data_IF_709587225635
#
_entry.id   IF_709587225635
#
_cell.length_a   1.000
_cell.length_b   1.000
_cell.length_c   1.000
_cell.angle_alpha   90.00
_cell.angle_beta   90.00
_cell.angle_gamma   90.00
#
_symmetry.space_group_name_H-M   'P 1'
#
loop_
_entity.id
_entity.type
_entity.pdbx_description
1 polymer ?
#
# COMPACT_ATOMS: atom_id res chain seq x y z
N UNK A 1 1.87 8.63 17.00
CA UNK A 1 2.14 7.27 15.97
C UNK A 1 1.25 7.48 14.67
N UNK A 2 2.19 6.83 13.89
CA UNK A 2 1.47 6.75 12.20
C UNK A 2 1.14 5.73 12.23
N UNK A 3 -0.60 5.90 11.54
CA UNK A 3 -1.17 4.98 11.09
C UNK A 3 -1.45 4.72 10.02
N UNK A 4 -0.39 5.41 9.25
CA UNK A 4 -0.69 4.88 7.85
C UNK A 4 0.76 5.15 7.14
N UNK A 5 1.24 3.87 6.41
CA UNK A 5 2.72 3.78 5.75
C UNK A 5 2.18 3.41 4.21
N UNK A 6 3.17 4.08 3.29
CA UNK A 6 2.94 3.95 2.03
C UNK A 6 4.36 2.96 1.73
N UNK A 7 4.45 2.10 0.89
CA UNK A 7 5.88 1.58 0.33
C UNK A 7 7.13 2.64 0.05
N UNK A 8 7.93 1.89 0.47
CA UNK A 8 9.51 2.65 -0.11
C UNK A 8 10.07 2.46 -1.55
N UNK A 9 9.47 3.57 -1.92
CA UNK A 9 10.08 3.19 -3.59
C UNK A 9 11.55 3.57 -3.75
N UNK A 10 12.31 4.41 -3.14
CA UNK A 10 14.21 4.65 -3.55
C UNK A 10 14.58 3.72 -3.68
N UNK A 11 14.30 1.99 -3.32
CA UNK A 11 14.65 1.43 -3.99
C UNK A 11 14.88 1.01 -5.63
N UNK A 12 13.92 1.80 -6.12
CA UNK A 12 13.71 2.14 -7.71
C UNK A 12 14.65 3.14 -8.40
N UNK A 13 14.78 3.93 -7.82
CA UNK A 13 15.45 4.83 -8.09
C UNK A 13 16.91 4.75 -7.66
N UNK A 14 17.34 4.02 -6.94
CA UNK A 14 19.00 3.32 -6.32
C UNK A 14 18.96 2.51 -8.16
N UNK A 15 18.11 1.45 -7.70
CA UNK A 15 18.31 0.60 -9.18
C UNK A 15 18.68 1.54 -10.82
N UNK A 16 17.65 2.14 -10.77
CA UNK A 16 17.94 3.02 -11.74
C UNK A 16 19.33 4.02 -11.96
N UNK A 17 19.94 4.41 -10.60
CA UNK A 17 21.06 5.18 -11.24
C UNK A 17 22.20 3.65 -11.36
N UNK A 18 22.00 2.39 -10.38
CA UNK A 18 22.83 1.30 -10.80
C UNK A 18 22.71 1.11 -12.22
N UNK A 19 21.88 1.03 -12.67
CA UNK A 19 21.49 0.90 -14.40
C UNK A 19 22.08 1.76 -15.06
N UNK A 20 22.44 3.26 -14.79
CA UNK A 20 22.82 3.95 -15.90
C UNK A 20 24.07 3.95 -15.41
N UNK A 21 24.89 3.50 -14.59
CA UNK A 21 26.50 3.64 -14.32
C UNK A 21 27.29 2.13 -14.96
N UNK A 22 25.80 1.29 -14.68
CA UNK A 22 26.46 0.34 -15.68
C UNK A 22 26.11 0.05 -17.33
N UNK A 23 25.38 1.18 -17.88
CA UNK A 23 24.99 1.05 -19.14
C UNK A 23 26.13 2.10 -19.77
N UNK A 24 25.88 3.95 -19.15
CA UNK A 24 26.43 4.45 -19.43
C UNK A 24 28.04 4.64 -19.49
N UNK A 25 28.92 4.05 -18.53
CA UNK A 25 30.09 4.25 -17.73
C UNK A 25 30.66 3.51 -19.03
N UNK A 26 30.35 2.41 -19.81
CA UNK A 26 31.06 1.56 -20.56
C UNK A 26 31.06 2.19 -22.35
N UNK A 27 30.13 3.04 -22.53
CA UNK A 27 29.46 3.42 -23.86
C UNK A 27 30.20 4.73 -23.46
N UNK A 28 30.50 4.90 -22.90
CA UNK A 28 30.93 6.31 -23.04
C UNK A 28 32.47 6.32 -22.94
N UNK A 29 33.17 5.14 -22.41
CA UNK A 29 34.38 5.01 -22.59
C UNK A 29 34.61 4.43 -24.52
N UNK A 30 33.65 3.78 -24.99
CA UNK A 30 33.79 2.99 -26.10
C UNK A 30 34.01 4.59 -27.06
N UNK A 31 32.90 5.66 -26.89
CA UNK A 31 32.84 6.65 -27.42
C UNK A 31 34.12 7.69 -27.46
N UNK A 32 34.62 7.85 -26.52
CA UNK A 32 35.81 8.70 -26.39
C UNK A 32 36.77 7.71 -26.71
N UNK A 33 37.04 6.40 -26.58
CA UNK A 33 37.74 5.73 -27.79
C UNK A 33 38.03 6.11 -28.92
N UNK A 34 36.90 6.10 -29.52
CA UNK A 34 36.65 5.71 -31.15
C UNK A 34 36.95 7.55 -31.30
N UNK A 35 36.45 8.48 -30.65
CA UNK A 35 36.49 10.16 -30.54
C UNK A 35 37.96 10.48 -30.85
N UNK A 36 38.67 9.83 -30.02
CA UNK A 36 40.06 10.33 -29.69
C UNK A 36 41.10 9.54 -30.85
N UNK A 37 40.62 8.11 -31.33
CA UNK A 37 41.17 7.44 -32.85
C UNK A 37 40.55 8.69 -33.84
N UNK A 38 39.39 9.08 -34.04
CA UNK A 38 39.17 9.79 -34.98
C UNK A 38 39.82 11.32 -35.26
N UNK A 39 40.30 11.62 -33.97
CA UNK A 39 41.37 12.84 -33.84
C UNK A 39 42.64 12.48 -34.62
N UNK A 40 43.22 11.57 -34.23
CA UNK A 40 44.51 11.46 -34.41
C UNK A 40 44.49 11.09 -35.84
N UNK A 41 44.16 10.24 -36.85
CA UNK A 41 43.45 10.11 -37.83
C UNK A 41 43.27 10.96 -38.62
N UNK A 42 42.59 11.84 -38.51
CA UNK A 42 42.24 13.09 -39.20
C UNK A 42 43.06 13.56 -40.30
N UNK A 43 44.42 13.87 -39.65
CA UNK A 43 45.52 14.74 -40.37
C UNK A 43 46.52 13.11 -41.03
N UNK A 44 46.02 12.40 -41.01
CA UNK A 44 47.00 11.01 -41.92
C UNK A 44 46.90 10.41 -42.76
N UNK A 45 46.29 11.28 -43.57
CA UNK A 45 46.16 10.70 -45.34
C UNK A 45 45.08 9.12 -45.21
N UNK A 46 44.09 8.91 -43.93
CA UNK A 46 44.17 7.65 -43.45
C UNK A 46 42.61 7.65 -44.57
N UNK A 47 42.03 6.29 -44.47
CA UNK A 47 41.47 5.77 -45.31
C UNK A 47 39.53 6.24 -45.02
N UNK A 48 38.98 6.48 -45.71
CA UNK A 48 37.62 7.45 -45.08
C UNK A 48 36.85 6.27 -44.27
N UNK A 49 36.80 5.39 -45.10
CA UNK A 49 36.07 4.04 -44.39
C UNK A 49 36.16 3.94 -42.84
N UNK A 50 37.51 3.83 -42.07
CA UNK A 50 37.68 3.59 -41.02
C UNK A 50 36.73 4.63 -39.70
N UNK A 51 37.23 5.81 -39.97
CA UNK A 51 36.66 7.48 -39.46
C UNK A 51 35.27 7.51 -39.72
N UNK A 52 34.15 6.99 -40.81
CA UNK A 52 32.92 6.66 -41.21
C UNK A 52 32.56 5.76 -40.10
N UNK A 53 33.36 4.23 -40.11
CA UNK A 53 33.06 3.37 -39.39
C UNK A 53 32.76 3.36 -37.68
N UNK A 54 33.97 4.94 -37.04
CA UNK A 54 34.13 4.94 -35.90
C UNK A 54 33.01 5.86 -35.41
N UNK A 55 32.71 7.28 -36.44
CA UNK A 55 31.71 7.96 -36.33
C UNK A 55 30.43 7.06 -36.35
N UNK A 56 30.36 6.26 -36.37
CA UNK A 56 28.80 4.92 -36.59
C UNK A 56 28.80 4.56 -35.40
N UNK A 57 30.09 3.92 -34.80
CA UNK A 57 30.06 2.79 -33.51
C UNK A 57 29.30 4.31 -32.42
N UNK A 58 30.14 5.78 -32.50
CA UNK A 58 29.67 6.64 -31.72
C UNK A 58 28.67 6.86 -31.44
N UNK A 59 27.67 6.76 -32.80
CA UNK A 59 26.15 7.03 -33.09
C UNK A 59 25.26 6.01 -32.47
N UNK A 60 25.94 4.54 -32.61
CA UNK A 60 24.81 3.29 -32.59
C UNK A 60 25.01 3.04 -30.54
N UNK A 61 26.39 3.39 -30.02
CA UNK A 61 26.70 3.85 -28.53
C UNK A 61 25.46 4.46 -27.61
N UNK A 62 25.41 6.06 -28.70
CA UNK A 62 24.49 6.93 -28.24
C UNK A 62 23.11 6.51 -27.84
N UNK A 63 22.67 5.91 -29.34
CA UNK A 63 21.56 5.61 -29.37
C UNK A 63 21.09 4.01 -28.75
N UNK A 64 21.89 3.50 -28.62
CA UNK A 64 21.59 2.30 -27.19
C UNK A 64 21.36 2.78 -25.88
N UNK A 65 22.44 3.56 -25.48
CA UNK A 65 22.69 4.20 -24.33
C UNK A 65 21.01 5.00 -23.67
N UNK A 66 20.81 5.85 -25.15
CA UNK A 66 19.87 6.21 -24.53
C UNK A 66 18.14 5.65 -24.89
N UNK A 67 18.09 4.81 -25.54
CA UNK A 67 17.19 3.83 -25.71
C UNK A 67 16.58 3.37 -24.27
N UNK A 68 18.05 2.68 -23.96
CA UNK A 68 18.28 1.71 -22.93
C UNK A 68 18.10 2.38 -21.15
N UNK A 69 18.23 3.53 -21.21
CA UNK A 69 18.15 4.42 -20.64
C UNK A 69 16.68 4.92 -20.17
N UNK A 70 16.06 5.06 -21.39
CA UNK A 70 14.53 5.66 -21.40
C UNK A 70 13.65 4.52 -20.95
N UNK A 71 13.90 3.06 -21.61
CA UNK A 71 12.93 1.89 -21.48
C UNK A 71 12.94 2.05 -19.82
N UNK A 72 14.42 1.74 -19.08
CA UNK A 72 15.10 1.57 -17.71
C UNK A 72 14.20 2.91 -17.18
N UNK A 73 14.05 4.11 -17.33
CA UNK A 73 13.03 5.47 -16.93
C UNK A 73 11.80 4.87 -16.75
N UNK A 74 10.92 4.52 -17.95
CA UNK A 74 9.64 4.13 -18.08
C UNK A 74 9.22 3.09 -17.45
N UNK A 75 10.18 2.14 -16.75
CA UNK A 75 9.58 0.82 -15.81
C UNK A 75 9.76 1.37 -14.87
N UNK A 76 10.80 2.45 -13.75
CA UNK A 76 10.89 2.51 -12.64
C UNK A 76 9.98 3.46 -12.28
N UNK A 77 9.23 4.69 -13.49
CA UNK A 77 8.55 5.52 -13.03
C UNK A 77 6.73 4.52 -12.97
N UNK A 78 6.79 3.53 -13.65
CA UNK A 78 5.86 2.86 -13.82
C UNK A 78 5.73 1.56 -12.55
N UNK A 79 6.58 1.25 -11.74
CA UNK A 79 6.89 0.43 -10.95
C UNK A 79 6.43 1.35 -9.37
N UNK A 80 6.85 2.75 -9.91
CA UNK A 80 7.45 3.42 -8.85
C UNK A 80 5.74 3.78 -8.15
N UNK A 81 5.12 4.32 -9.28
CA UNK A 81 3.68 4.86 -8.98
C UNK A 81 2.87 3.70 -8.86
N UNK A 82 3.05 2.23 -9.72
CA UNK A 82 2.35 1.22 -8.71
C UNK A 82 2.52 1.15 -7.85
N UNK A 83 3.55 0.99 -6.79
CA UNK A 83 3.69 0.44 -5.55
C UNK A 83 3.28 1.25 -4.35
N UNK A 84 3.60 2.69 -4.95
CA UNK A 84 3.11 4.02 -4.27
C UNK A 84 1.60 3.68 -3.90
N UNK A 85 0.94 3.42 -4.98
CA UNK A 85 -0.12 3.58 -4.75
C UNK A 85 -0.95 2.30 -4.24
N UNK A 86 -0.66 1.00 -4.66
CA UNK A 86 -1.21 -0.26 -4.03
C UNK A 86 -0.26 -0.79 -2.84
N UNK A 87 0.93 -1.04 -2.85
CA UNK A 87 1.37 -1.26 -1.73
C UNK A 87 1.39 -0.62 -0.20
N UNK A 88 0.41 -0.48 0.45
CA UNK A 88 0.35 0.03 1.76
C UNK A 88 0.10 -0.97 2.93
N UNK A 89 0.55 -0.11 4.27
CA UNK A 89 -0.29 -0.53 5.62
C UNK A 89 -0.93 0.23 6.22
N UNK A 90 -2.51 0.01 6.64
CA UNK A 90 -3.05 0.73 7.22
C UNK A 90 -3.56 0.25 8.81
N UNK A 91 -3.53 1.18 9.47
CA UNK A 91 -3.59 0.45 10.98
C UNK A 91 -5.35 1.08 11.12
N UNK A 92 -6.39 0.51 11.26
CA UNK A 92 -8.01 0.80 11.88
C UNK A 92 -8.23 0.48 13.04
N UNK A 93 -9.30 0.99 13.80
CA UNK A 93 -9.34 0.56 15.02
C UNK A 93 -9.58 -0.74 15.40
N UNK A 94 -10.33 -1.66 14.75
CA UNK A 94 -10.03 -3.47 15.03
C UNK A 94 -9.45 -4.40 14.83
N UNK A 95 -8.36 -3.66 13.79
CA UNK A 95 -6.92 -4.46 13.25
C UNK A 95 -6.07 -3.78 12.06
N UNK A 96 -5.30 -4.04 11.12
CA UNK A 96 -4.62 -3.71 10.57
C UNK A 96 -4.59 -3.95 9.11
N UNK A 97 -4.78 -3.72 7.86
CA UNK A 97 -4.65 -4.11 6.35
C UNK A 97 -3.19 -3.71 5.61
N UNK A 98 -2.70 -4.92 5.26
CA UNK A 98 -1.43 -5.05 4.72
C UNK A 98 -1.80 -4.92 2.89
N UNK A 99 -1.78 -3.93 1.98
CA UNK A 99 -2.25 -4.00 0.53
C UNK A 99 -0.68 -4.05 -0.13
N UNK A 100 -1.05 -5.00 -0.96
CA UNK A 100 0.46 -5.47 -1.80
C UNK A 100 -0.20 -5.75 -3.22
N UNK A 101 0.60 -5.02 -4.16
CA UNK A 101 0.34 -5.03 -5.48
C UNK A 101 0.99 -6.18 -5.98
N UNK A 102 0.35 -6.84 -7.00
CA UNK A 102 0.60 -7.81 -7.07
C UNK A 102 0.76 -8.84 -8.62
N UNK A 103 0.17 -7.59 -9.37
CA UNK A 103 0.43 -7.96 -11.06
C UNK A 103 -0.77 -6.98 -11.65
N UNK A 104 -0.50 -6.33 -13.06
CA UNK A 104 -1.61 -6.23 -13.79
C UNK A 104 -1.95 -6.84 -14.83
N UNK A 105 -2.88 -7.19 -15.66
CA UNK A 105 -3.50 -7.42 -16.76
C UNK A 105 -3.93 -6.62 -17.58
N UNK A 106 -4.07 -6.86 -18.78
CA UNK A 106 -4.95 -6.51 -19.68
C UNK A 106 -6.30 -6.61 -20.17
N UNK A 107 -7.68 -6.28 -19.73
CA UNK A 107 -8.50 -7.21 -20.13
C UNK A 107 -9.38 -5.93 -21.06
N UNK A 108 -9.13 -6.45 -22.46
CA UNK A 108 -9.57 -5.77 -23.59
C UNK A 108 -8.96 -4.14 -23.65
N UNK A 109 -9.65 -3.59 -23.25
CA UNK A 109 -9.15 -2.00 -22.96
C UNK A 109 -9.09 -1.43 -21.40
N UNK A 110 -9.51 -2.50 -20.56
CA UNK A 110 -9.45 -1.95 -19.11
C UNK A 110 -8.05 -2.72 -18.75
N UNK A 111 -7.33 -1.75 -18.08
CA UNK A 111 -6.49 -2.42 -17.34
C UNK A 111 -6.70 -2.44 -16.06
N UNK A 112 -6.64 -3.73 -15.20
CA UNK A 112 -7.08 -4.31 -14.11
C UNK A 112 -5.82 -4.63 -13.57
N UNK A 113 -6.05 -4.27 -11.96
CA UNK A 113 -4.82 -4.07 -11.20
C UNK A 113 -5.16 -5.30 -9.83
N UNK A 114 -4.23 -6.41 -9.95
CA UNK A 114 -4.05 -7.09 -8.98
C UNK A 114 -3.53 -7.14 -7.75
N UNK A 115 -4.34 -6.78 -6.27
CA UNK A 115 -3.96 -7.04 -5.55
C UNK A 115 -4.21 -7.82 -4.02
N UNK A 116 -2.92 -8.24 -3.48
CA UNK A 116 -2.80 -9.17 -2.71
C UNK A 116 -3.23 -8.08 -1.13
N UNK A 117 -4.12 -8.74 -0.45
CA UNK A 117 -5.16 -7.32 0.83
C UNK A 117 -4.73 -8.79 1.88
N UNK A 118 -4.22 -7.87 3.20
CA UNK A 118 -4.37 -9.26 4.21
C UNK A 118 -4.81 -8.46 4.97
N UNK A 119 -5.94 -8.31 5.51
CA UNK A 119 -6.58 -8.34 6.94
C UNK A 119 -6.30 -8.61 8.32
N UNK A 120 -5.34 -8.33 9.43
CA UNK A 120 -5.20 -8.95 10.65
C UNK A 120 -6.14 -7.99 11.78
N UNK A 121 -7.29 -8.44 12.17
CA UNK A 121 -7.68 -8.40 13.03
C UNK A 121 -7.03 -8.37 14.30
N UNK A 122 -7.09 -7.32 15.31
CA UNK A 122 -6.17 -7.64 16.74
C UNK A 122 -6.68 -8.28 17.81
N UNK A 123 -7.75 -8.79 17.59
CA UNK A 123 -8.29 -9.97 18.73
C UNK A 123 -7.54 -11.09 18.51
N UNK A 124 -6.93 -11.12 17.02
CA UNK A 124 -6.44 -12.45 16.48
C UNK A 124 -4.92 -12.34 16.31
N UNK A 125 -4.09 -11.73 16.85
CA UNK A 125 -2.63 -11.22 17.05
C UNK A 125 -2.06 -11.69 18.52
N UNK A 126 -1.61 -12.83 18.19
CA UNK A 126 -0.58 -13.54 19.09
C UNK A 126 0.83 -13.06 19.74
N UNK A 127 1.51 -13.17 18.14
CA UNK A 127 2.93 -12.47 18.35
C UNK A 127 3.31 -11.41 17.04
N UNK A 128 4.01 -10.17 17.26
CA UNK A 128 4.79 -9.36 16.12
C UNK A 128 5.96 -9.58 16.76
N UNK A 129 6.71 -10.22 15.91
CA UNK A 129 8.41 -10.37 15.82
C UNK A 129 8.94 -9.68 14.83
N UNK A 130 10.40 -9.23 15.28
CA UNK A 130 11.47 -8.42 14.38
C UNK A 130 12.40 -9.12 14.68
N UNK A 131 12.99 -9.87 13.13
CA UNK A 131 14.53 -10.60 13.34
C UNK A 131 15.71 -9.58 12.86
N UNK A 132 16.01 -8.70 14.37
CA UNK A 132 17.52 -7.73 13.85
C UNK A 132 18.39 -8.03 13.07
N UNK A 133 18.92 -9.21 13.19
CA UNK A 133 20.26 -9.96 12.64
C UNK A 133 20.02 -10.31 10.94
N UNK A 134 18.85 -11.36 10.89
CA UNK A 134 18.63 -11.66 9.70
C UNK A 134 18.22 -10.81 8.51
N UNK A 135 17.29 -9.64 8.86
CA UNK A 135 16.03 -9.14 8.32
C UNK A 135 15.51 -8.15 8.65
N UNK A 136 16.65 -7.04 8.83
CA UNK A 136 16.21 -5.86 10.07
C UNK A 136 15.27 -5.12 9.28
N UNK A 137 15.00 -5.19 8.27
CA UNK A 137 13.42 -4.31 7.41
C UNK A 137 12.38 -5.31 7.32
N UNK A 138 12.27 -6.62 7.84
CA UNK A 138 11.63 -7.59 7.89
C UNK A 138 10.10 -7.75 8.97
N UNK A 139 9.49 -7.48 9.04
CA UNK A 139 8.30 -8.28 9.66
C UNK A 139 7.55 -9.07 10.11
N UNK A 140 7.58 -10.07 11.14
CA UNK A 140 6.66 -10.98 11.27
C UNK A 140 5.64 -11.27 12.18
N UNK A 141 4.21 -10.77 11.72
CA UNK A 141 2.76 -10.93 12.72
C UNK A 141 2.39 -12.48 12.73
N UNK A 142 2.14 -12.96 13.73
CA UNK A 142 1.33 -14.58 14.15
C UNK A 142 0.06 -14.19 14.31
N UNK A 143 -1.05 -14.41 13.76
CA UNK A 143 -2.14 -15.05 14.38
C UNK A 143 -3.05 -15.38 13.11
N UNK A 144 -4.76 -14.71 13.45
CA UNK A 144 -5.33 -15.16 12.32
C UNK A 144 -5.40 -13.99 11.17
N UNK A 145 -4.80 -14.04 10.00
CA UNK A 145 -4.38 -13.18 8.92
C UNK A 145 -5.59 -13.69 7.66
N UNK A 146 -6.34 -12.84 7.41
CA UNK A 146 -7.33 -12.90 6.44
C UNK A 146 -6.78 -12.21 5.47
N UNK A 147 -6.28 -13.37 3.83
CA UNK A 147 -5.66 -13.03 2.58
C UNK A 147 -6.83 -12.98 1.82
N UNK A 148 -6.40 -11.93 0.96
CA UNK A 148 -7.33 -12.11 -0.36
C UNK A 148 -6.23 -11.54 -1.73
N UNK A 149 -6.79 -12.23 -2.64
CA UNK A 149 -6.02 -12.02 -3.96
C UNK A 149 -6.96 -11.53 -4.88
N UNK A 150 -7.65 -10.61 -5.43
CA UNK A 150 -8.39 -10.26 -6.54
C UNK A 150 -7.90 -8.56 -6.92
N UNK A 151 -8.90 -8.18 -7.78
CA UNK A 151 -8.81 -6.99 -8.53
C UNK A 151 -9.15 -5.75 -7.31
N UNK A 152 -8.32 -4.78 -7.71
CA UNK A 152 -8.06 -3.65 -7.01
C UNK A 152 -9.01 -2.94 -6.68
N UNK A 153 -10.51 -2.57 -7.69
CA UNK A 153 -11.94 -2.57 -7.28
C UNK A 153 -12.79 -3.26 -6.55
N UNK A 154 -12.37 -4.35 -6.37
CA UNK A 154 -13.20 -5.11 -5.37
C UNK A 154 -12.49 -5.26 -3.68
N UNK A 155 -11.28 -4.61 -3.58
CA UNK A 155 -10.38 -4.71 -2.15
C UNK A 155 -11.11 -3.38 -1.21
N UNK A 156 -11.85 -2.75 -1.93
CA UNK A 156 -12.03 -1.07 -0.86
C UNK A 156 -12.38 -2.16 0.27
N UNK A 157 -12.53 -0.56 1.47
CA UNK A 157 -12.94 -1.17 2.79
C UNK A 157 -13.51 0.04 3.39
N UNK A 158 -14.18 -0.16 4.58
CA UNK A 158 -14.38 1.27 4.92
C UNK A 158 -14.61 0.58 7.10
N UNK A 159 -14.08 1.63 8.08
CA UNK A 159 -14.91 1.30 9.20
C UNK A 159 -16.12 1.74 9.79
N UNK A 160 -16.73 0.84 9.56
CA UNK A 160 -17.99 1.39 9.99
C UNK A 160 -18.49 2.49 11.72
N UNK A 161 -19.87 3.03 11.37
CA UNK A 161 -20.16 3.68 12.83
C UNK A 161 -19.54 2.71 14.35
N UNK A 162 -19.57 1.33 14.18
CA UNK A 162 -19.42 0.74 15.44
C UNK A 162 -18.25 0.22 15.92
N UNK A 163 -17.32 0.72 14.88
CA UNK A 163 -15.61 0.65 15.17
C UNK A 163 -15.32 -0.73 14.10
N UNK A 164 -15.77 -1.42 13.38
CA UNK A 164 -15.31 -2.47 12.56
C UNK A 164 -15.27 -2.21 11.05
N UNK A 165 -14.04 -2.72 10.66
CA UNK A 165 -13.94 -2.81 9.38
C UNK A 165 -14.59 -3.83 8.31
N UNK A 166 -15.36 -2.80 7.25
CA UNK A 166 -16.45 -3.61 6.61
C UNK A 166 -16.07 -3.40 5.27
N UNK A 167 -15.47 -4.22 4.57
CA UNK A 167 -15.35 -4.72 2.96
C UNK A 167 -16.25 -3.92 2.22
N UNK A 168 -16.04 -3.85 0.95
CA UNK A 168 -16.87 -3.21 -0.07
C UNK A 168 -17.83 -4.29 -1.09
N UNK A 169 -17.05 -5.06 -0.92
CA UNK A 169 -17.29 -6.76 -1.62
C UNK A 169 -17.81 -7.37 -0.94
N UNK A 170 -19.30 -7.53 -0.78
CA UNK A 170 -20.22 -9.01 -0.06
C UNK A 170 -19.62 -10.13 0.37
N UNK A 171 -18.79 -10.90 -0.77
CA UNK A 171 -17.91 -11.86 -1.06
C UNK A 171 -17.50 -11.97 0.17
N UNK A 172 -16.22 -11.12 0.30
CA UNK A 172 -15.13 -10.85 1.07
C UNK A 172 -15.89 -10.93 2.86
N UNK A 173 -17.00 -10.10 3.54
CA UNK A 173 -17.91 -10.29 4.50
C UNK A 173 -18.31 -11.83 4.61
N UNK A 174 -18.72 -12.32 3.97
CA UNK A 174 -20.08 -13.33 4.06
C UNK A 174 -19.05 -15.22 3.82
N UNK A 175 -18.26 -14.88 2.67
CA UNK A 175 -18.08 -16.27 2.21
C UNK A 175 -16.81 -16.92 3.17
N UNK A 176 -15.93 -16.03 3.99
CA UNK A 176 -14.89 -15.95 4.69
C UNK A 176 -14.07 -16.08 3.73
N UNK A 177 -12.81 -16.40 4.73
CA UNK A 177 -11.22 -15.78 3.96
C UNK A 177 -10.07 -16.67 3.73
N UNK A 178 -9.35 -16.60 2.83
CA UNK A 178 -8.11 -17.53 3.59
C UNK A 178 -7.66 -17.01 4.21
N UNK A 179 -7.55 -17.66 5.55
CA UNK A 179 -6.73 -18.13 6.67
C UNK A 179 -5.12 -18.74 6.68
N UNK A 180 -4.21 -17.52 6.90
CA UNK A 180 -2.87 -17.83 7.03
C UNK A 180 -2.43 -17.89 8.43
N UNK A 181 -1.49 -18.25 9.29
CA UNK A 181 -1.69 -17.92 10.93
C UNK A 181 -0.39 -17.19 10.33
N UNK A 182 0.23 -16.63 9.86
CA UNK A 182 1.53 -16.21 9.67
C UNK A 182 1.53 -14.92 8.23
N UNK A 183 1.72 -13.92 8.33
CA UNK A 183 1.98 -12.75 7.41
C UNK A 183 3.37 -12.17 8.12
N UNK A 184 4.25 -12.10 6.84
CA UNK A 184 5.59 -11.66 6.80
C UNK A 184 5.48 -10.03 5.60
N UNK A 185 5.85 -9.53 6.06
CA UNK A 185 6.22 -7.66 5.45
C UNK A 185 7.72 -7.87 5.20
N UNK A 186 7.82 -8.09 4.07
CA UNK A 186 9.23 -7.73 3.77
C UNK A 186 9.71 -6.82 2.98
N UNK A 187 10.44 -5.93 3.51
CA UNK A 187 10.97 -5.14 3.11
C UNK A 187 10.98 -3.62 1.95
N UNK A 188 9.43 -3.69 2.37
CA UNK A 188 8.44 -3.16 1.42
C UNK A 188 8.29 -1.66 2.32
N UNK A 189 8.72 -1.18 3.11
CA UNK A 189 8.83 -0.24 4.06
C UNK A 189 9.89 0.00 5.14
N UNK A 190 10.57 1.40 4.76
CA UNK A 190 11.69 2.01 4.92
C UNK A 190 12.13 1.16 6.25
N UNK A 191 11.33 1.50 7.25
CA UNK A 191 11.49 0.86 8.80
C UNK A 191 10.79 0.37 9.61
N UNK A 192 10.58 -0.52 9.42
CA UNK A 192 10.12 -2.59 10.56
C UNK A 192 9.95 -2.11 11.95
N UNK A 193 11.09 -1.02 12.39
CA UNK A 193 10.56 -0.46 13.62
C UNK A 193 9.90 0.20 14.08
N UNK A 194 9.89 1.32 13.13
CA UNK A 194 8.40 2.40 13.21
C UNK A 194 7.05 1.73 13.13
N UNK A 195 6.96 0.48 12.23
CA UNK A 195 5.72 -0.25 12.15
C UNK A 195 5.43 -0.48 13.26
N UNK A 196 6.18 -1.60 13.55
CA UNK A 196 6.10 -2.34 15.23
C UNK A 196 6.00 -1.89 15.85
N UNK A 197 6.88 -0.74 16.63
CA UNK A 197 6.26 0.36 17.47
C UNK A 197 4.50 0.95 17.31
N UNK A 198 4.12 1.12 16.49
CA UNK A 198 3.02 1.65 15.94
C UNK A 198 1.93 0.65 16.14
N UNK A 199 2.22 -0.27 15.25
CA UNK A 199 1.16 -1.46 15.32
C UNK A 199 1.24 -1.95 17.16
N UNK A 200 2.33 -2.42 18.00
CA UNK A 200 2.17 -2.34 19.09
C UNK A 200 1.38 -1.24 19.90
N UNK A 201 1.94 -0.44 19.86
CA UNK A 201 0.65 0.75 20.31
C UNK A 201 -0.79 1.21 20.25
N UNK A 202 -1.12 0.54 18.85
CA UNK A 202 -3.06 0.70 18.36
C UNK A 202 -3.37 -0.60 19.20
N UNK A 203 -2.13 -1.81 19.12
CA UNK A 203 -2.90 -3.68 19.88
C UNK A 203 -3.22 -3.06 21.05
N UNK A 204 -1.66 -2.21 22.14
CA UNK A 204 -2.14 -1.66 23.55
C UNK A 204 -3.52 -1.09 23.59
N UNK A 205 -3.61 0.07 22.48
CA UNK A 205 -5.11 1.14 22.95
C UNK A 205 -6.36 0.05 22.74
N UNK A 206 -6.48 -1.59 21.45
CA UNK A 206 -7.35 -1.90 21.56
C UNK A 206 -8.01 -3.02 22.35
N UNK A 207 -6.27 -3.63 23.22
CA UNK A 207 -6.81 -4.02 24.26
C UNK A 207 -7.40 -3.28 25.48
N UNK A 208 -6.81 -2.24 25.61
CA UNK A 208 -7.42 -0.95 26.79
C UNK A 208 -8.61 -1.14 26.35
N UNK A 209 -9.66 -1.39 25.47
CA UNK A 209 -10.93 -0.45 24.69
C UNK A 209 -11.64 -1.55 26.20
N UNK A 210 -12.91 -1.24 26.83
CA UNK A 210 -13.23 -2.19 27.40
C UNK A 210 -14.25 -2.85 26.74
N UNK A 211 -14.43 -4.30 26.66
CA UNK A 211 -15.52 -4.91 26.02
C UNK A 211 -16.90 -4.43 26.72
N UNK A 212 -17.21 -4.09 25.20
CA UNK A 212 -18.63 -3.16 25.53
C UNK A 212 -19.43 -5.00 25.92
N UNK A 213 -20.07 -4.39 27.27
CA UNK A 213 -20.82 -5.01 27.79
C UNK A 213 -22.36 -5.30 26.83
N UNK A 214 -22.21 -6.91 26.69
CA UNK A 214 -23.66 -6.85 25.99
C UNK A 214 -25.02 -6.42 26.32
N UNK A 215 -25.57 -5.78 25.61
CA UNK A 215 -26.69 -4.42 26.44
C UNK A 215 -27.77 -5.33 26.97
N UNK A 216 -27.80 -5.45 28.19
CA UNK A 216 -28.64 -6.18 29.22
C UNK A 216 -29.86 -5.89 29.07
N UNK A 217 -30.84 -6.21 28.15
CA UNK A 217 -32.12 -5.49 28.27
C UNK A 217 -33.21 -5.78 29.39
N UNK A 218 -32.34 -6.34 30.09
CA UNK A 218 -32.87 -6.51 31.64
C UNK A 218 -32.31 -5.50 32.86
N UNK A 219 -31.20 -4.79 32.70
CA UNK A 219 -30.81 -4.02 33.48
C UNK A 219 -31.74 -2.17 32.42
N UNK A 220 -32.65 -2.27 31.20
CA UNK A 220 -33.00 -1.43 30.92
C UNK A 220 -34.38 -1.33 31.26
N UNK A 221 -34.90 -2.54 31.88
CA UNK A 221 -36.49 -2.71 32.01
C UNK A 221 -36.59 -2.05 33.54
N UNK A 222 -35.58 -1.92 34.48
CA UNK A 222 -35.57 -1.77 36.07
C UNK A 222 -35.82 -0.35 35.68
N UNK A 223 -35.77 0.58 34.81
CA UNK A 223 -36.07 2.03 35.15
C UNK A 223 -37.36 1.90 34.76
N UNK A 224 -38.50 1.67 35.59
CA UNK A 224 -39.77 2.21 36.27
C UNK A 224 -40.13 3.14 35.58
N UNK A 225 -40.50 3.96 34.70
CA UNK A 225 -41.01 5.44 34.21
C UNK A 225 -41.53 5.45 35.22
N UNK A 226 -41.26 6.57 36.64
CA UNK A 226 -42.28 7.28 37.30
C UNK A 226 -43.25 7.61 36.26
N UNK A 227 -44.57 6.77 36.68
CA UNK A 227 -45.69 7.83 36.27
C UNK A 227 -45.94 8.93 36.54
N UNK A 228 -45.69 10.04 35.02
CA UNK A 228 -45.81 11.18 34.87
C UNK A 228 -47.32 11.96 35.59
N UNK A 229 -47.23 12.72 36.66
CA UNK A 229 -48.76 12.98 37.41
C UNK A 229 -49.38 13.69 36.09
N UNK A 230 -50.35 12.40 36.10
CA UNK A 230 -51.74 13.02 34.95
C UNK A 230 -52.25 14.34 35.07
N UNK A 231 -52.77 15.47 34.19
CA UNK A 231 -53.57 17.01 34.79
C UNK A 231 -54.83 16.07 34.54
N UNK A 232 -55.98 16.77 34.62
CA UNK A 232 -57.79 16.10 34.32
C UNK A 232 -57.74 16.68 32.99
N UNK A 233 -56.72 17.33 32.72
CA UNK A 233 -57.04 17.95 30.78
C UNK A 233 -56.43 17.59 30.00
N UNK A 234 -57.23 16.38 29.40
CA UNK A 234 -56.19 15.20 28.80
C UNK A 234 -55.90 16.48 27.24
N UNK A 235 -56.28 17.54 27.09
CA UNK A 235 -55.48 18.24 25.66
C UNK A 235 -53.93 18.80 26.01
N UNK A 236 -53.57 18.88 27.32
CA UNK A 236 -52.65 19.28 27.41
C UNK A 236 -52.09 18.00 27.69
N UNK A 237 -51.89 16.61 27.25
CA UNK A 237 -51.24 15.70 26.94
C UNK A 237 -51.27 14.91 25.58
N UNK A 238 -51.90 15.66 25.06
CA UNK A 238 -51.62 15.57 23.37
C UNK A 238 -49.90 15.94 22.86
N UNK A 239 -49.43 15.04 22.18
CA UNK A 239 -48.21 15.01 21.23
C UNK A 239 -47.75 16.71 20.57
N UNK A 240 -49.34 17.12 20.34
CA UNK A 240 -49.12 18.17 19.45
C UNK A 240 -50.36 18.97 19.55
N UNK A 241 -50.55 19.65 20.55
CA UNK A 241 -51.36 20.80 20.59
C UNK A 241 -51.45 21.70 19.87
N UNK A 242 -52.05 22.37 18.74
CA UNK A 242 -52.30 23.21 17.84
C UNK A 242 -53.14 24.41 18.05
N UNK A 243 -52.80 25.84 18.99
CA UNK A 243 -54.12 26.58 19.28
C UNK A 243 -54.00 27.74 18.39
N UNK A 244 -55.20 27.78 16.83
CA UNK A 244 -55.21 28.39 16.10
C UNK A 244 -56.20 29.86 16.32
N UNK A 245 -56.53 30.19 16.77
CA UNK A 245 -56.86 32.25 17.12
C UNK A 245 -56.97 32.42 15.91
N UNK A 246 -59.00 32.14 15.27
CA UNK A 246 -59.05 32.78 14.43
C UNK A 246 -60.85 33.24 14.95
#
# INVERSE_FOLDING_TARGET
MDYFFHADTTKYRRRLRGTAIIVLVPLFGVCVFCAVNILLNLGAGNSSGIIKLMALVIVICVLAGTTTMFAAALLAKKYTARHSRFTYLDILPDGFVFSLYAGEFRNWDDQVILRRLYFVPFSGIEEISRDQKASPCSLTVKGKVRCYFEESSRLGYHVGEDGHTQFDSPELNERGFETADKLEINGWFGSAKKIQTSLEHYLAEFRAIPEKKPFNIAEHITLRKKKRPTTSNPLLEAPSYDRNWK
#
